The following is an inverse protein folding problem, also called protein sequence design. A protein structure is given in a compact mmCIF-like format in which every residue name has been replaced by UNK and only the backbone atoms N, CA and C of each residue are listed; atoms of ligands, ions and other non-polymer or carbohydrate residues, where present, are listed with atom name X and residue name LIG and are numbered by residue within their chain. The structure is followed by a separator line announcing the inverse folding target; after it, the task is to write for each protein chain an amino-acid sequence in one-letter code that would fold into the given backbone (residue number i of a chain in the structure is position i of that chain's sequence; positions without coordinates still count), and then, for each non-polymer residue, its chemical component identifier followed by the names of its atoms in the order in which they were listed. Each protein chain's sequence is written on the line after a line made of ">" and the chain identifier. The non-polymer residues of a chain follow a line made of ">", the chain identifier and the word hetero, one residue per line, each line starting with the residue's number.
data_IF_587418268571
#
_entry.id   IF_587418268571
#
_cell.length_a   1.000
_cell.length_b   1.000
_cell.length_c   1.000
_cell.angle_alpha   90.00
_cell.angle_beta   90.00
_cell.angle_gamma   90.00
#
_symmetry.space_group_name_H-M   'P 1'
#
loop_
_entity.id
_entity.type
_entity.pdbx_description
1 polymer ?
#
# COMPACT_ATOMS: atom_id res chain seq x y z
N UNK A 1 12.30 -28.65 -17.08
CA UNK A 1 12.28 -29.57 -15.57
C UNK A 1 10.88 -29.04 -15.17
N UNK A 2 9.71 -30.57 -15.47
CA UNK A 2 8.68 -29.89 -14.84
C UNK A 2 8.68 -29.87 -13.53
N UNK A 3 8.26 -28.41 -12.71
CA UNK A 3 8.18 -28.27 -11.71
C UNK A 3 6.65 -28.26 -11.42
N UNK A 4 6.49 -29.58 -10.19
CA UNK A 4 5.26 -30.02 -9.49
C UNK A 4 4.72 -28.94 -8.02
N UNK A 5 3.93 -28.59 -7.89
CA UNK A 5 3.62 -28.11 -6.43
C UNK A 5 2.34 -29.66 -5.93
N UNK A 6 2.45 -29.85 -4.79
CA UNK A 6 1.72 -30.48 -4.00
C UNK A 6 0.72 -29.61 -3.48
N UNK A 7 -0.48 -30.05 -4.17
CA UNK A 7 -2.06 -29.28 -3.58
C UNK A 7 -2.68 -30.40 -2.89
N UNK A 8 -3.83 -29.91 -2.23
CA UNK A 8 -4.91 -30.81 -1.50
C UNK A 8 -5.36 -31.98 -2.14
N UNK A 9 -5.25 -32.01 -3.44
CA UNK A 9 -5.94 -32.38 -4.38
C UNK A 9 -4.72 -33.09 -5.34
N UNK A 10 -3.38 -33.27 -5.25
CA UNK A 10 -2.38 -33.81 -6.39
C UNK A 10 -1.39 -32.85 -6.63
N UNK A 11 -0.80 -33.85 -7.84
CA UNK A 11 0.29 -32.53 -8.55
C UNK A 11 -0.29 -31.32 -8.97
N UNK A 12 0.09 -30.12 -8.90
CA UNK A 12 -0.39 -28.97 -9.83
C UNK A 12 1.01 -28.76 -10.61
N UNK A 13 0.77 -28.74 -11.81
CA UNK A 13 1.37 -28.31 -13.22
C UNK A 13 1.91 -27.12 -13.11
N UNK A 14 2.75 -26.21 -12.64
CA UNK A 14 3.27 -24.97 -13.07
C UNK A 14 3.24 -24.58 -14.50
N UNK A 15 2.35 -23.95 -14.86
CA UNK A 15 2.10 -23.52 -16.81
C UNK A 15 3.13 -22.25 -16.75
N UNK A 16 4.75 -21.98 -17.23
CA UNK A 16 4.99 -20.99 -18.09
C UNK A 16 4.28 -20.54 -19.60
N UNK A 17 3.83 -19.46 -19.28
CA UNK A 17 3.57 -18.70 -20.73
C UNK A 17 4.93 -18.18 -21.38
N UNK A 18 4.87 -18.55 -22.30
CA UNK A 18 6.07 -18.39 -23.18
C UNK A 18 5.75 -17.22 -23.95
N UNK A 19 6.03 -15.77 -24.07
CA UNK A 19 6.18 -14.97 -25.22
C UNK A 19 6.43 -15.66 -26.63
N UNK A 20 5.78 -15.88 -27.12
CA UNK A 20 6.18 -16.18 -28.58
C UNK A 20 6.72 -14.66 -29.77
N UNK A 21 7.49 -14.67 -29.60
CA UNK A 21 8.26 -13.42 -30.75
C UNK A 21 7.88 -13.97 -32.05
N UNK A 22 7.85 -13.48 -32.93
CA UNK A 22 7.66 -13.67 -34.54
C UNK A 22 6.45 -14.90 -34.90
N UNK A 23 5.79 -14.35 -35.55
CA UNK A 23 5.26 -14.85 -36.62
C UNK A 23 4.53 -13.24 -37.22
N UNK A 24 5.49 -13.00 -37.85
CA UNK A 24 4.66 -12.14 -39.12
C UNK A 24 5.19 -12.87 -40.64
N UNK A 25 3.85 -13.57 -40.93
CA UNK A 25 3.67 -13.57 -42.94
C UNK A 25 1.99 -14.21 -43.49
N UNK A 26 1.68 -13.14 -44.02
CA UNK A 26 0.94 -13.85 -44.80
C UNK A 26 0.41 -14.48 -45.44
N UNK A 27 -0.67 -15.04 -45.80
CA UNK A 27 -1.32 -15.76 -46.80
C UNK A 27 -2.31 -16.16 -46.66
N UNK A 28 -3.28 -15.25 -47.31
CA UNK A 28 -4.94 -15.66 -48.06
C UNK A 28 -4.48 -16.84 -48.43
N UNK A 29 -5.93 -17.78 -48.06
CA UNK A 29 -6.51 -18.70 -49.27
C UNK A 29 -7.98 -18.54 -48.80
N UNK A 30 -8.79 -17.64 -50.15
CA UNK A 30 -9.74 -18.44 -50.42
C UNK A 30 -9.72 -19.84 -50.44
N UNK A 31 -11.17 -20.30 -49.46
CA UNK A 31 -11.57 -21.54 -50.24
C UNK A 31 -13.39 -21.14 -50.42
N UNK A 32 -14.13 -21.69 -51.28
CA UNK A 32 -15.62 -21.51 -51.65
C UNK A 32 -16.55 -22.35 -51.09
N UNK A 33 -17.33 -21.56 -51.17
CA UNK A 33 -19.17 -21.85 -50.64
C UNK A 33 -19.58 -23.81 -50.98
N UNK A 34 -20.20 -24.19 -50.07
CA UNK A 34 -20.92 -25.15 -50.28
C UNK A 34 -22.19 -25.14 -49.32
N UNK A 35 -23.37 -25.61 -50.13
CA UNK A 35 -24.88 -25.04 -49.85
C UNK A 35 -25.24 -26.67 -49.25
N UNK A 36 -26.33 -26.08 -48.04
CA UNK A 36 -27.27 -27.38 -47.56
C UNK A 36 -27.32 -28.16 -46.80
N UNK A 37 -28.04 -28.72 -45.37
CA UNK A 37 -29.17 -28.72 -45.68
C UNK A 37 -29.69 -28.52 -43.97
N UNK A 38 -30.87 -28.24 -43.50
CA UNK A 38 -31.59 -27.71 -42.19
C UNK A 38 -31.55 -29.17 -41.26
N UNK A 39 -31.11 -28.91 -40.10
CA UNK A 39 -32.04 -29.44 -38.85
C UNK A 39 -32.31 -28.79 -37.82
N UNK A 40 -33.67 -28.37 -37.36
CA UNK A 40 -33.90 -27.44 -35.85
C UNK A 40 -33.28 -28.50 -35.45
N UNK A 41 -32.71 -27.74 -33.94
CA UNK A 41 -32.90 -28.20 -32.58
C UNK A 41 -31.71 -27.03 -31.80
N UNK A 42 -32.95 -27.00 -31.10
CA UNK A 42 -33.09 -25.64 -30.38
C UNK A 42 -32.15 -25.23 -29.20
N UNK A 43 -30.99 -25.25 -29.73
CA UNK A 43 -30.02 -24.94 -28.22
C UNK A 43 -29.76 -23.71 -28.16
N UNK A 44 -29.98 -23.07 -27.19
CA UNK A 44 -30.09 -21.91 -26.39
C UNK A 44 -28.54 -21.54 -25.78
N UNK A 45 -27.62 -21.71 -27.03
CA UNK A 45 -26.15 -21.02 -26.28
C UNK A 45 -26.53 -20.01 -25.58
N UNK A 46 -26.67 -19.98 -24.10
CA UNK A 46 -26.05 -19.08 -23.70
C UNK A 46 -24.99 -18.40 -23.54
N UNK A 47 -24.35 -17.53 -23.73
CA UNK A 47 -23.49 -16.57 -24.44
C UNK A 47 -22.80 -16.38 -23.35
N UNK A 48 -21.88 -16.92 -22.51
CA UNK A 48 -21.66 -16.33 -21.05
C UNK A 48 -20.31 -15.24 -21.22
N UNK A 49 -20.31 -14.76 -22.36
CA UNK A 49 -18.73 -13.85 -22.50
C UNK A 49 -19.19 -12.65 -23.18
N UNK A 50 -20.04 -11.93 -23.06
CA UNK A 50 -20.48 -10.54 -22.29
C UNK A 50 -20.50 -9.76 -20.66
N UNK A 51 -18.90 -9.81 -20.43
CA UNK A 51 -18.97 -8.71 -19.63
C UNK A 51 -19.12 -7.72 -19.95
N UNK A 52 -20.11 -6.73 -19.30
CA UNK A 52 -20.43 -5.14 -19.57
C UNK A 52 -19.15 -4.60 -19.46
N UNK A 53 -18.70 -3.89 -20.43
CA UNK A 53 -17.69 -3.31 -19.76
C UNK A 53 -17.52 -2.21 -19.21
N UNK A 54 -18.73 -1.42 -18.68
CA UNK A 54 -19.55 -0.81 -16.99
C UNK A 54 -18.75 -1.07 -16.46
N UNK A 55 -18.80 -2.87 -16.39
CA UNK A 55 -18.62 -3.85 -14.93
C UNK A 55 -17.56 -3.85 -14.72
N UNK A 56 -16.91 -4.54 -16.09
CA UNK A 56 -15.52 -4.42 -16.45
C UNK A 56 -14.59 -3.30 -15.84
N UNK A 57 -14.90 -2.33 -15.82
CA UNK A 57 -14.27 -1.27 -16.33
C UNK A 57 -14.74 -0.02 -14.14
N UNK A 58 -15.82 -1.04 -13.69
CA UNK A 58 -15.96 -0.58 -12.59
C UNK A 58 -15.04 -1.91 -11.31
N UNK A 59 -15.05 -2.81 -11.99
CA UNK A 59 -13.97 -3.83 -11.55
C UNK A 59 -12.46 -3.26 -11.88
N UNK A 60 -12.11 -2.95 -12.48
CA UNK A 60 -10.64 -2.61 -12.93
C UNK A 60 -10.19 -1.46 -11.77
N UNK A 61 -11.49 -0.49 -11.89
CA UNK A 61 -11.17 0.71 -10.96
C UNK A 61 -11.15 0.56 -9.55
N UNK A 62 -11.53 -0.77 -8.99
CA UNK A 62 -11.24 -1.22 -7.26
C UNK A 62 -10.53 -2.04 -7.49
N UNK A 63 -9.43 -2.03 -8.27
CA UNK A 63 -8.14 -3.06 -8.06
C UNK A 63 -6.78 -2.22 -7.79
N UNK A 64 -5.75 -2.70 -7.19
CA UNK A 64 -4.65 -1.93 -7.08
C UNK A 64 -3.52 -2.81 -7.48
N UNK A 65 -2.30 -2.43 -8.07
CA UNK A 65 -1.20 -3.61 -8.18
C UNK A 65 -0.26 -3.14 -6.99
N UNK A 66 0.47 -4.27 -6.04
CA UNK A 66 1.55 -4.46 -5.45
C UNK A 66 2.25 -5.47 -5.54
N UNK A 67 3.65 -4.22 -5.71
CA UNK A 67 4.95 -5.58 -6.19
C UNK A 67 5.94 -5.12 -4.99
N UNK A 68 7.02 -5.56 -5.53
CA UNK A 68 8.23 -5.78 -4.19
C UNK A 68 8.02 -7.22 -2.96
N UNK A 69 8.89 -7.80 -2.91
CA UNK A 69 8.87 -9.28 -2.39
C UNK A 69 8.96 -8.92 -0.84
N UNK A 70 8.82 -8.07 -0.19
CA UNK A 70 8.51 -7.97 1.23
C UNK A 70 7.41 -7.39 1.47
N UNK A 71 6.53 -6.30 0.56
CA UNK A 71 5.25 -5.77 0.94
C UNK A 71 4.17 -6.64 0.31
N UNK A 72 4.50 -8.13 -0.77
CA UNK A 72 3.79 -8.73 -1.35
C UNK A 72 3.49 -10.19 -0.37
N UNK A 73 4.71 -10.34 0.47
CA UNK A 73 4.71 -11.56 1.47
C UNK A 73 3.93 -10.76 2.68
N UNK A 74 4.16 -9.71 3.34
CA UNK A 74 3.76 -9.25 4.43
C UNK A 74 1.76 -9.16 4.04
N UNK A 75 1.66 -8.60 2.83
CA UNK A 75 -0.03 -8.67 2.20
C UNK A 75 -0.35 -10.04 2.74
N UNK A 76 -0.19 -11.24 1.53
CA UNK A 76 -0.26 -12.26 1.62
C UNK A 76 -0.57 -13.52 3.06
N UNK A 77 0.58 -12.59 4.26
CA UNK A 77 0.20 -13.20 5.81
C UNK A 77 -0.87 -12.05 6.36
N UNK A 78 -0.93 -11.39 5.93
CA UNK A 78 -1.94 -10.73 6.98
C UNK A 78 -3.80 -10.55 6.07
N UNK A 79 -3.94 -10.85 4.74
CA UNK A 79 -5.19 -10.52 4.09
C UNK A 79 -5.24 -10.89 2.96
N UNK A 80 -4.72 -12.12 2.46
CA UNK A 80 -4.47 -13.29 1.37
C UNK A 80 -5.99 -13.12 0.97
N UNK A 81 -7.11 -12.60 1.53
CA UNK A 81 -7.97 -12.81 0.57
C UNK A 81 -8.73 -12.05 -0.10
N UNK A 82 -7.98 -10.59 -0.18
CA UNK A 82 -8.66 -9.30 -1.33
C UNK A 82 -6.95 -9.57 -2.63
N UNK A 83 -6.72 -10.72 -2.42
CA UNK A 83 -5.65 -10.91 -3.71
C UNK A 83 -6.54 -11.48 -4.84
N UNK A 84 -6.75 -10.53 -6.10
CA UNK A 84 -7.51 -11.16 -7.23
C UNK A 84 -6.56 -12.31 -7.86
N UNK A 85 -4.95 -11.66 -8.68
CA UNK A 85 -4.52 -12.12 -9.41
C UNK A 85 -3.02 -11.78 -8.76
N UNK A 86 -1.65 -12.96 -9.56
CA UNK A 86 -0.75 -12.87 -8.76
C UNK A 86 0.17 -13.13 -10.37
N UNK A 87 1.56 -12.38 -10.45
CA UNK A 87 2.77 -12.77 -11.43
C UNK A 87 4.34 -12.99 -10.54
N UNK A 88 4.94 -14.00 -11.31
CA UNK A 88 5.98 -14.45 -10.00
C UNK A 88 7.04 -14.60 -11.17
N UNK A 89 8.13 -14.28 -11.05
CA UNK A 89 9.46 -14.61 -12.04
C UNK A 89 9.43 -15.86 -11.43
N UNK A 90 10.45 -16.46 -12.27
CA UNK A 90 10.91 -17.82 -11.96
C UNK A 90 11.62 -18.21 -10.83
N UNK A 91 12.29 -16.96 -10.66
CA UNK A 91 13.26 -16.72 -9.00
C UNK A 91 12.89 -16.31 -7.99
N UNK A 92 11.77 -15.77 -7.91
CA UNK A 92 10.72 -16.15 -6.56
C UNK A 92 10.00 -16.85 -6.33
N UNK A 93 9.56 -17.85 -7.09
CA UNK A 93 8.92 -18.89 -6.53
C UNK A 93 8.83 -19.39 -5.41
N UNK A 94 10.19 -19.51 -4.69
CA UNK A 94 11.26 -20.26 -3.92
C UNK A 94 10.38 -19.37 -2.65
N UNK A 95 10.48 -18.11 -2.85
CA UNK A 95 10.04 -17.33 -1.84
C UNK A 95 8.11 -17.61 -1.66
N UNK A 96 7.70 -17.59 -2.31
CA UNK A 96 6.39 -17.59 -2.69
C UNK A 96 5.68 -19.09 -2.77
N UNK A 97 5.66 -19.61 -2.26
CA UNK A 97 5.34 -21.31 -2.24
C UNK A 97 4.14 -21.36 -1.46
N UNK A 98 4.27 -21.02 0.01
CA UNK A 98 3.01 -20.95 0.46
C UNK A 98 1.50 -19.94 -0.24
N UNK A 99 2.16 -18.59 -0.66
CA UNK A 99 1.17 -17.98 -1.63
C UNK A 99 0.79 -18.90 -2.45
N UNK A 100 1.73 -19.20 -3.57
CA UNK A 100 1.08 -20.35 -4.54
C UNK A 100 -0.10 -21.32 -4.05
N UNK A 101 0.63 -22.19 -3.19
CA UNK A 101 -0.21 -22.93 -2.90
C UNK A 101 -1.40 -22.61 -2.62
N UNK A 102 -1.98 -21.43 -1.70
CA UNK A 102 -2.88 -20.71 -0.95
C UNK A 102 -3.23 -20.53 -2.32
N UNK A 103 -3.02 -20.01 -3.57
CA UNK A 103 -3.94 -19.36 -4.20
C UNK A 103 -4.54 -21.11 -5.49
N UNK A 104 -3.92 -21.63 -5.33
CA UNK A 104 -4.24 -23.12 -6.24
C UNK A 104 -5.09 -23.22 -5.47
N UNK A 105 -5.26 -23.59 -3.94
CA UNK A 105 -6.19 -24.09 -3.39
C UNK A 105 -7.28 -23.53 -3.14
N UNK A 106 -7.62 -21.65 -3.50
CA UNK A 106 -8.53 -21.11 -3.02
C UNK A 106 -8.67 -20.71 -4.85
N UNK A 107 -8.14 -21.15 -6.12
CA UNK A 107 -8.85 -20.85 -7.27
C UNK A 107 -8.33 -19.79 -7.83
N UNK A 108 -7.14 -18.99 -7.18
CA UNK A 108 -6.89 -17.94 -7.52
C UNK A 108 -6.08 -17.98 -8.51
N UNK A 109 -6.05 -16.90 -9.58
CA UNK A 109 -4.95 -17.27 -10.69
C UNK A 109 -3.53 -16.19 -10.88
N UNK A 110 -2.82 -17.03 -11.02
CA UNK A 110 -1.52 -16.55 -10.94
C UNK A 110 -0.58 -17.26 -12.35
N UNK A 111 0.24 -16.56 -12.57
CA UNK A 111 1.16 -16.58 -14.02
C UNK A 111 2.99 -16.42 -13.02
N UNK A 112 3.48 -17.56 -13.98
CA UNK A 112 5.35 -17.29 -14.01
C UNK A 112 5.77 -16.63 -15.33
N UNK A 113 6.25 -15.37 -15.65
CA UNK A 113 6.46 -14.90 -16.30
C UNK A 113 7.94 -14.36 -15.97
N UNK A 114 8.54 -13.38 -17.14
CA UNK A 114 9.61 -12.93 -17.07
C UNK A 114 9.71 -11.71 -16.66
N UNK A 115 11.04 -11.01 -16.39
CA UNK A 115 10.91 -9.61 -16.07
C UNK A 115 10.92 -8.58 -16.47
N UNK A 116 10.46 -8.69 -17.82
CA UNK A 116 10.10 -7.61 -18.89
C UNK A 116 8.61 -7.41 -18.73
N UNK A 117 7.89 -8.59 -19.07
CA UNK A 117 6.51 -9.06 -18.65
C UNK A 117 6.07 -8.38 -17.19
N UNK A 118 6.87 -8.88 -15.97
CA UNK A 118 6.36 -8.69 -14.75
C UNK A 118 7.07 -7.33 -14.50
N UNK A 119 7.76 -6.02 -15.32
CA UNK A 119 7.93 -4.96 -15.12
C UNK A 119 6.11 -3.99 -16.24
N UNK A 120 6.25 -4.72 -17.07
CA UNK A 120 4.74 -4.17 -17.60
C UNK A 120 3.59 -4.14 -17.21
N UNK A 121 3.42 -5.13 -16.34
CA UNK A 121 1.75 -5.50 -15.41
C UNK A 121 2.28 -4.91 -14.52
N UNK A 122 3.54 -5.05 -13.76
CA UNK A 122 3.79 -3.51 -12.57
C UNK A 122 3.74 -2.42 -12.60
N UNK A 123 4.03 -1.85 -14.01
CA UNK A 123 4.45 -0.58 -14.29
C UNK A 123 5.53 -0.16 -14.05
N UNK A 124 6.88 -1.02 -13.55
CA UNK A 124 8.10 -0.38 -12.75
C UNK A 124 9.24 -2.04 -13.23
N UNK A 125 9.95 -1.12 -12.96
CA UNK A 125 11.32 -2.49 -12.89
C UNK A 125 11.20 -2.75 -11.68
N UNK A 126 10.69 -2.25 -10.59
CA UNK A 126 11.26 -2.25 -9.20
C UNK A 126 10.38 -3.54 -8.75
N UNK A 127 9.58 -4.24 -9.31
CA UNK A 127 9.11 -5.04 -9.41
C UNK A 127 9.42 -6.54 -7.82
N UNK A 128 10.72 -6.76 -7.89
CA UNK A 128 11.32 -7.84 -7.08
C UNK A 128 11.23 -8.91 -6.85
N UNK A 129 10.74 -8.98 -8.63
CA UNK A 129 10.29 -10.66 -9.07
C UNK A 129 8.76 -11.01 -8.68
N UNK A 130 7.77 -9.93 -8.34
CA UNK A 130 6.44 -10.19 -8.01
C UNK A 130 5.67 -9.01 -7.89
N UNK A 131 4.10 -9.30 -8.79
CA UNK A 131 3.33 -8.54 -8.71
C UNK A 131 2.31 -9.09 -8.77
N UNK A 132 1.06 -8.46 -6.93
CA UNK A 132 -0.29 -8.95 -6.70
C UNK A 132 -1.13 -7.52 -7.56
N UNK A 133 -2.32 -8.27 -8.20
CA UNK A 133 -3.72 -7.14 -8.21
C UNK A 133 -4.13 -7.91 -7.44
N UNK A 134 -4.56 -6.73 -6.35
CA UNK A 134 -5.89 -7.27 -5.60
C UNK A 134 -6.78 -6.11 -5.15
N UNK A 135 -8.01 -6.62 -4.77
CA UNK A 135 -9.30 -5.19 -4.48
C UNK A 135 -8.81 -4.41 -3.42
N UNK A 136 -9.08 -3.11 -4.05
CA UNK A 136 -8.79 -2.39 -2.99
C UNK A 136 -9.53 -2.30 -1.29
N UNK A 137 -8.87 -2.17 -0.40
CA UNK A 137 -9.48 -2.41 0.89
C UNK A 137 -9.49 -1.13 1.32
N UNK A 138 -10.57 -0.78 2.29
CA UNK A 138 -10.51 0.41 2.64
C UNK A 138 -10.28 0.38 4.19
N UNK A 139 -8.81 0.82 4.46
CA UNK A 139 -8.35 0.42 5.51
C UNK A 139 -8.16 1.80 6.56
N UNK A 140 -9.16 2.64 6.54
CA UNK A 140 -9.58 3.77 7.09
C UNK A 140 -10.59 2.95 8.43
N UNK A 141 -10.27 4.10 9.42
CA UNK A 141 -10.96 4.18 11.02
C UNK A 141 -11.74 5.17 11.06
N UNK A 142 -13.01 5.17 11.13
CA UNK A 142 -13.83 6.33 11.40
C UNK A 142 -12.73 6.93 12.33
N UNK A 143 -12.91 8.54 12.20
CA UNK A 143 -12.38 8.99 13.42
C UNK A 143 -12.83 9.51 14.65
N UNK A 144 -14.54 9.40 14.56
CA UNK A 144 -15.41 9.19 16.28
C UNK A 144 -15.07 8.25 16.58
N UNK A 145 -15.55 6.98 16.14
CA UNK A 145 -14.82 5.84 16.89
C UNK A 145 -13.71 5.40 17.28
N UNK A 146 -12.74 5.95 16.31
CA UNK A 146 -11.21 6.02 17.21
C UNK A 146 -10.80 6.82 18.62
N UNK A 147 -11.10 8.25 18.51
CA UNK A 147 -11.23 8.58 19.57
C UNK A 147 -12.40 7.97 20.68
N UNK A 148 -12.94 7.84 20.53
CA UNK A 148 -13.94 6.96 21.77
C UNK A 148 -12.89 5.62 22.33
N UNK A 149 -11.90 5.34 21.53
CA UNK A 149 -11.56 4.05 22.25
C UNK A 149 -10.09 4.39 22.12
N UNK A 150 -9.20 5.31 22.05
CA UNK A 150 -8.00 5.91 21.94
C UNK A 150 -7.23 5.05 23.37
N UNK A 151 -6.30 4.82 23.44
CA UNK A 151 -5.47 4.35 24.69
C UNK A 151 -4.89 5.66 25.17
N UNK A 152 -4.45 5.61 26.35
CA UNK A 152 -4.18 6.32 27.32
C UNK A 152 -2.42 7.07 26.73
N UNK A 153 -1.96 5.80 26.43
CA UNK A 153 -1.15 6.48 25.71
C UNK A 153 -0.60 6.18 24.17
N UNK A 154 -0.64 7.33 23.60
CA UNK A 154 -0.93 6.77 21.63
C UNK A 154 0.08 8.05 21.10
N UNK A 155 0.39 7.82 19.85
CA UNK A 155 0.57 8.65 19.02
C UNK A 155 0.42 8.51 17.76
N UNK A 156 -0.67 9.59 17.61
CA UNK A 156 -1.10 9.35 15.66
C UNK A 156 0.05 10.50 14.86
N UNK A 157 0.04 10.14 13.59
CA UNK A 157 0.74 11.15 13.32
C UNK A 157 -0.05 11.26 11.99
N UNK A 158 -0.41 13.17 11.85
CA UNK A 158 -0.78 13.99 10.87
C UNK A 158 0.09 14.41 9.72
N UNK A 159 -0.61 14.07 8.78
CA UNK A 159 0.45 14.68 7.31
C UNK A 159 -0.28 15.31 6.63
N UNK A 160 -0.33 17.03 6.72
CA UNK A 160 -0.36 17.91 6.19
C UNK A 160 0.71 17.93 4.44
N UNK A 161 -0.19 18.05 3.87
CA UNK A 161 0.07 18.09 1.96
C UNK A 161 1.22 16.56 1.67
N UNK A 162 1.78 15.72 2.23
CA UNK A 162 2.90 15.20 2.20
C UNK A 162 2.16 14.18 1.03
N UNK A 163 2.60 13.78 -0.24
CA UNK A 163 2.01 13.25 -1.65
C UNK A 163 3.00 12.90 -2.29
N UNK A 164 4.58 12.75 -1.93
CA UNK A 164 5.25 11.55 -2.30
C UNK A 164 5.89 10.03 -1.73
N UNK A 165 5.52 9.50 -2.61
CA UNK A 165 4.76 7.72 -1.89
C UNK A 165 6.27 7.08 -1.41
N UNK A 166 7.30 7.74 -1.72
CA UNK A 166 8.13 7.11 -1.01
C UNK A 166 8.57 7.60 0.61
N UNK A 167 8.15 8.79 0.47
CA UNK A 167 8.56 9.63 1.87
C UNK A 167 7.09 8.96 2.95
N UNK A 168 5.67 8.68 1.97
CA UNK A 168 4.78 7.79 2.56
C UNK A 168 5.22 6.24 2.72
N UNK A 169 6.08 5.64 2.03
CA UNK A 169 6.18 4.83 2.62
C UNK A 169 7.45 4.34 3.53
N UNK A 170 8.16 5.53 3.17
CA UNK A 170 9.37 5.28 4.56
C UNK A 170 8.58 5.89 6.08
N UNK A 171 7.59 6.84 6.09
CA UNK A 171 6.93 7.10 7.72
C UNK A 171 6.09 6.14 7.61
N UNK A 172 5.31 5.05 7.02
CA UNK A 172 4.95 3.69 7.40
C UNK A 172 5.56 2.75 7.52
N UNK A 173 6.76 2.64 7.06
CA UNK A 173 7.89 1.67 7.79
C UNK A 173 8.19 1.71 8.82
N UNK A 174 8.69 3.67 9.60
CA UNK A 174 9.08 3.77 10.52
C UNK A 174 8.17 4.17 11.42
N UNK A 175 6.48 3.95 11.25
CA UNK A 175 5.34 3.93 12.10
C UNK A 175 5.65 2.38 12.71
N UNK A 176 5.03 1.59 11.50
CA UNK A 176 5.21 0.43 12.18
C UNK A 176 6.27 -0.36 12.83
N UNK A 177 7.67 0.36 13.19
CA UNK A 177 8.95 0.28 13.56
C UNK A 177 8.22 0.45 15.03
N UNK A 178 8.48 1.32 15.78
CA UNK A 178 7.88 1.97 16.64
C UNK A 178 6.77 1.91 16.97
N UNK A 179 5.93 1.17 16.65
CA UNK A 179 4.48 0.70 17.09
C UNK A 179 3.16 1.68 17.01
N UNK A 180 3.68 2.23 16.30
CA UNK A 180 2.85 3.62 15.56
C UNK A 180 1.70 3.40 14.64
N UNK A 181 0.50 3.05 14.72
CA UNK A 181 -0.64 2.13 13.82
C UNK A 181 -1.48 2.88 13.11
N UNK A 182 -1.30 4.78 13.22
CA UNK A 182 -2.38 5.46 12.99
C UNK A 182 -1.89 6.20 12.13
N UNK A 183 -2.38 6.89 11.06
CA UNK A 183 -1.79 7.91 10.12
C UNK A 183 -3.29 9.10 9.76
N UNK A 184 -3.19 10.45 9.91
CA UNK A 184 -4.00 10.87 10.06
C UNK A 184 -3.66 12.21 8.30
N UNK A 185 -4.88 11.87 7.90
CA UNK A 185 -4.26 12.71 6.36
C UNK A 185 -5.91 12.87 5.40
N UNK A 186 -5.65 13.55 4.35
CA UNK A 186 -6.29 13.85 3.71
C UNK A 186 -7.06 12.54 2.60
N UNK A 187 -6.03 12.01 1.93
CA UNK A 187 -6.38 11.02 1.02
C UNK A 187 -5.36 9.58 1.32
N UNK A 188 -6.52 8.88 2.04
CA UNK A 188 -6.32 7.56 2.32
C UNK A 188 -5.40 6.98 1.05
N UNK A 189 -6.11 6.80 -0.05
CA UNK A 189 -5.57 5.55 -0.76
C UNK A 189 -4.09 6.47 -1.68
N UNK A 190 -3.15 7.19 -0.87
CA UNK A 190 -2.34 7.45 -0.93
C UNK A 190 -1.26 6.60 -0.23
N UNK A 191 -1.22 5.87 0.75
CA UNK A 191 -0.99 5.37 1.54
C UNK A 191 -0.80 3.62 0.82
N UNK A 192 -1.83 2.95 -0.19
CA UNK A 192 -1.96 2.24 -0.35
C UNK A 192 -1.47 1.79 -2.34
N UNK A 193 -0.51 2.96 -2.40
CA UNK A 193 -0.13 3.48 -3.74
C UNK A 193 0.87 2.20 -3.98
N UNK A 194 1.49 1.23 -4.95
CA UNK A 194 2.39 0.41 -5.08
C UNK A 194 4.02 0.63 -4.63
N UNK A 195 3.89 2.14 -5.20
CA UNK A 195 5.05 2.98 -4.26
C UNK A 195 5.74 3.12 -3.02
N UNK A 196 4.45 3.27 -2.55
CA UNK A 196 4.51 3.70 -0.89
C UNK A 196 4.52 2.12 -0.19
N UNK A 197 3.41 1.13 -0.58
CA UNK A 197 3.33 -0.09 0.01
C UNK A 197 5.32 -0.75 -0.18
N UNK A 198 5.61 -0.96 -1.61
CA UNK A 198 6.91 -1.27 -1.72
C UNK A 198 7.88 -0.56 -0.66
N UNK A 199 8.16 0.78 -0.75
CA UNK A 199 8.90 0.97 -0.37
C UNK A 199 8.71 1.06 1.93
N UNK A 200 7.49 0.93 2.13
CA UNK A 200 7.23 0.46 3.39
C UNK A 200 7.64 -0.71 3.57
N UNK A 201 8.00 -1.86 3.02
CA UNK A 201 8.48 -3.17 3.00
C UNK A 201 7.82 -3.89 4.43
N UNK A 202 6.25 -3.93 3.90
CA UNK A 202 5.47 -5.01 4.48
C UNK A 202 4.98 -3.63 5.83
N UNK A 203 5.36 -2.82 6.18
CA UNK A 203 5.23 -1.91 6.99
C UNK A 203 3.81 -1.32 7.13
N UNK A 204 3.56 -1.15 5.59
CA UNK A 204 2.04 -0.66 5.61
C UNK A 204 0.71 -1.74 6.17
N UNK A 205 0.86 -2.60 6.32
CA UNK A 205 0.13 -3.50 6.57
C UNK A 205 -0.52 -3.00 8.57
N UNK A 206 0.45 -2.39 8.92
CA UNK A 206 0.17 -2.32 10.43
C UNK A 206 -0.16 -1.03 10.56
N UNK A 207 -0.72 -0.24 9.70
CA UNK A 207 -0.92 0.95 9.05
C UNK A 207 -2.36 1.37 9.10
N UNK A 208 -3.07 2.14 9.87
CA UNK A 208 -4.56 1.95 9.42
C UNK A 208 -4.77 3.70 9.20
N UNK A 209 -5.12 4.14 7.96
CA UNK A 209 -5.59 6.01 7.89
C UNK A 209 -7.34 5.90 8.82
N UNK A 210 -7.02 7.21 9.41
CA UNK A 210 -7.93 7.86 10.14
C UNK A 210 -8.35 9.37 8.70
N UNK A 211 -8.97 8.93 8.01
CA UNK A 211 -9.52 10.51 7.07
C UNK A 211 -9.89 11.65 7.33
N UNK A 212 -9.85 12.79 6.84
CA UNK A 212 -9.86 14.25 7.47
C UNK A 212 -9.91 14.93 5.76
N UNK A 213 -11.35 15.63 6.02
CA UNK A 213 -11.19 16.38 4.42
C UNK A 213 -10.81 17.87 5.46
N UNK A 214 -11.02 17.95 6.67
CA UNK A 214 -10.32 19.20 7.19
C UNK A 214 -9.61 19.15 8.38
N UNK A 215 -8.29 19.05 8.47
CA UNK A 215 -6.81 18.88 9.33
C UNK A 215 -7.30 19.71 10.47
N UNK A 216 -7.61 21.18 10.79
CA UNK A 216 -8.11 22.00 11.52
C UNK A 216 -8.89 21.32 12.43
N UNK A 217 -10.08 20.97 11.92
CA UNK A 217 -11.16 20.27 12.47
C UNK A 217 -10.92 19.00 13.23
N UNK A 218 -10.19 17.99 12.89
CA UNK A 218 -9.56 16.91 13.21
C UNK A 218 -8.59 17.02 14.62
N UNK A 219 -7.75 18.14 14.36
CA UNK A 219 -6.74 18.45 15.79
C UNK A 219 -7.44 18.93 16.93
N UNK A 220 -8.67 19.89 16.28
CA UNK A 220 -9.50 20.25 17.87
C UNK A 220 -10.14 18.87 17.82
N UNK A 221 -10.45 17.92 17.72
CA UNK A 221 -11.17 16.64 17.94
C UNK A 221 -10.26 15.98 19.13
N UNK A 222 -9.49 15.76 18.42
CA UNK A 222 -7.56 15.07 18.89
C UNK A 222 -7.57 15.90 20.55
N UNK A 223 -7.46 16.92 20.32
CA UNK A 223 -7.66 18.04 21.68
C UNK A 223 -8.48 17.80 23.12
N UNK A 224 -9.61 17.60 22.01
CA UNK A 224 -10.83 17.29 23.29
C UNK A 224 -11.08 15.96 23.77
N UNK A 225 -10.38 14.76 23.05
CA UNK A 225 -10.22 13.35 23.53
C UNK A 225 -8.79 13.27 24.06
N UNK A 226 -7.83 14.96 25.01
CA UNK A 226 -6.83 13.82 25.67
C UNK A 226 -5.38 14.05 24.44
N UNK A 227 -5.07 14.59 23.38
CA UNK A 227 -4.03 14.66 22.61
C UNK A 227 -3.82 15.85 23.11
N UNK A 228 -2.21 16.19 23.27
CA UNK A 228 -1.38 17.59 22.83
C UNK A 228 -1.24 17.30 21.41
N UNK A 229 -1.21 18.45 20.74
CA UNK A 229 -0.55 18.70 19.45
C UNK A 229 0.69 19.22 19.19
N UNK A 230 1.53 17.92 18.52
CA UNK A 230 2.74 18.90 18.11
C UNK A 230 2.99 18.71 17.17
N UNK A 231 3.50 20.08 16.63
CA UNK A 231 3.86 21.04 15.72
C UNK A 231 5.37 21.00 15.36
N UNK A 232 5.82 20.50 13.91
CA UNK A 232 7.24 20.50 13.48
C UNK A 232 7.78 21.61 12.58
N UNK A 233 8.79 22.06 12.84
CA UNK A 233 9.85 22.87 11.59
C UNK A 233 11.12 22.74 11.76
N UNK A 234 11.53 23.01 10.44
CA UNK A 234 13.55 23.09 10.42
C UNK A 234 14.05 24.29 11.16
N UNK A 235 13.15 25.49 11.49
CA UNK A 235 13.27 26.94 11.95
C UNK A 235 13.13 27.17 12.96
N UNK A 236 11.95 26.44 13.82
CA UNK A 236 11.44 27.72 14.62
C UNK A 236 10.71 26.26 15.84
N UNK A 237 10.81 27.06 17.21
CA UNK A 237 10.35 25.27 17.40
C UNK A 237 11.41 24.93 19.15
N UNK A 238 11.08 24.41 20.29
CA UNK A 238 11.87 23.94 20.86
C UNK A 238 12.72 23.02 20.59
N UNK A 239 13.88 22.77 21.26
CA UNK A 239 14.86 21.59 20.44
C UNK A 239 14.46 20.07 21.14
N UNK A 240 14.40 19.35 19.96
CA UNK A 240 13.60 17.94 20.44
C UNK A 240 14.36 17.49 21.81
N UNK A 241 15.59 17.29 21.93
CA UNK A 241 16.46 16.96 22.80
C UNK A 241 16.27 17.74 24.31
N UNK A 242 15.76 18.63 24.17
CA UNK A 242 15.24 19.11 25.42
C UNK A 242 13.69 19.32 26.05
N UNK A 243 12.94 18.60 25.31
CA UNK A 243 11.31 18.93 24.99
C UNK A 243 10.98 17.47 25.40
N UNK A 244 10.10 17.65 26.09
CA UNK A 244 9.61 16.51 26.95
C UNK A 244 8.16 16.34 26.04
N UNK A 245 8.05 15.48 25.04
CA UNK A 245 6.58 14.87 24.45
C UNK A 245 6.08 14.24 25.28
N UNK A 246 4.61 14.80 25.01
CA UNK A 246 3.54 14.13 25.87
C UNK A 246 3.55 12.54 25.10
N UNK A 247 3.34 12.18 26.17
CA UNK A 247 2.32 10.22 26.31
C UNK A 247 1.42 9.92 25.02
N UNK A 248 0.56 10.69 24.87
CA UNK A 248 -0.61 11.11 24.12
C UNK A 248 -0.80 12.61 22.87
N UNK A 249 -0.04 12.14 21.84
CA UNK A 249 -0.20 13.29 21.22
C UNK A 249 -0.46 12.82 19.31
N UNK A 250 -0.59 14.04 19.00
CA UNK A 250 -0.95 13.98 17.47
C UNK A 250 0.64 14.48 17.00
N UNK A 251 1.56 14.19 16.25
CA UNK A 251 2.67 14.19 15.58
C UNK A 251 1.97 15.05 14.29
N UNK A 252 2.21 16.54 14.03
CA UNK A 252 2.27 16.60 12.98
C UNK A 252 3.35 17.01 11.87
N UNK A 253 3.50 16.89 10.59
CA UNK A 253 4.42 16.63 9.78
C UNK A 253 3.71 17.60 8.61
N UNK A 254 4.32 18.53 7.74
CA UNK A 254 4.48 19.21 6.66
C UNK A 254 5.39 18.11 5.46
N UNK A 255 4.89 19.06 4.32
CA UNK A 255 5.55 19.06 3.40
C UNK A 255 6.86 19.61 3.26
N UNK A 256 8.32 18.92 2.40
CA UNK A 256 9.26 19.03 2.10
C UNK A 256 9.33 20.53 1.64
N UNK A 257 8.73 21.35 0.96
CA UNK A 257 8.70 22.52 0.31
C UNK A 257 8.21 23.60 1.17
N UNK A 258 7.40 22.97 1.41
CA UNK A 258 6.63 24.12 2.63
C UNK A 258 6.21 24.21 3.88
N UNK A 259 7.00 23.01 4.14
CA UNK A 259 6.44 22.79 5.90
C UNK A 259 4.98 22.56 6.47
N UNK A 260 4.36 23.15 7.88
CA UNK A 260 3.17 23.25 7.55
C UNK A 260 2.77 24.37 7.63
N UNK A 261 1.25 24.87 7.26
CA UNK A 261 0.63 25.64 7.08
C UNK A 261 0.65 26.53 8.28
N UNK A 262 0.09 28.10 8.18
CA UNK A 262 -0.03 28.81 9.63
C UNK A 262 -0.82 28.33 10.43
N UNK A 263 -1.93 27.96 9.91
CA UNK A 263 -3.29 27.63 10.66
C UNK A 263 -2.93 26.38 11.30
N UNK A 264 -2.39 25.59 10.68
CA UNK A 264 -1.94 24.32 11.04
C UNK A 264 -0.87 24.83 12.65
N UNK A 265 0.15 25.26 12.03
CA UNK A 265 1.13 25.59 12.99
C UNK A 265 0.71 26.31 14.37
N UNK A 266 -0.82 27.18 14.66
CA UNK A 266 -0.84 27.51 15.54
C UNK A 266 -2.06 26.33 16.45
N UNK A 267 -1.95 25.89 15.42
CA UNK A 267 -3.00 24.69 16.79
C UNK A 267 -1.97 23.73 17.74
N UNK A 268 0.00 24.31 17.26
CA UNK A 268 0.12 23.48 18.30
C UNK A 268 0.69 23.80 19.90
N UNK A 269 0.50 23.08 20.14
CA UNK A 269 0.58 22.75 22.19
C UNK A 269 1.68 23.24 22.18
N UNK A 270 2.85 22.07 21.71
CA UNK A 270 4.01 21.88 21.57
C UNK A 270 4.79 22.60 20.00
N UNK A 271 5.94 22.84 20.31
CA UNK A 271 6.72 23.13 18.80
C UNK A 271 7.86 22.13 18.55
N UNK A 272 8.05 21.85 17.72
CA UNK A 272 9.76 21.29 18.43
C UNK A 272 10.37 21.12 17.18
N UNK A 273 11.88 21.59 16.95
CA UNK A 273 12.68 21.36 16.05
C UNK A 273 13.63 20.08 16.01
N UNK A 274 14.54 19.82 15.32
CA UNK A 274 15.71 18.87 15.17
C UNK A 274 16.43 19.39 14.71
N UNK A 275 17.47 20.01 15.54
CA UNK A 275 18.55 20.82 15.59
C UNK A 275 19.82 20.06 14.76
N UNK A 276 20.10 21.09 13.42
CA UNK A 276 21.70 20.39 12.74
C UNK A 276 22.63 21.55 12.43
N UNK A 277 23.00 21.27 12.26
CA UNK A 277 24.48 22.65 11.64
C UNK A 277 24.22 23.47 11.08
N UNK A 278 22.86 23.45 10.64
CA UNK A 278 22.50 24.76 9.27
C UNK A 278 23.27 24.89 7.75
N UNK A 279 23.92 23.50 8.02
CA UNK A 279 25.18 23.26 6.49
C UNK A 279 23.36 22.77 5.35
N UNK A 280 22.67 22.73 6.09
CA UNK A 280 21.45 21.60 5.04
C UNK A 280 20.22 22.62 5.57
N UNK A 281 19.28 22.91 4.94
CA UNK A 281 18.06 23.85 5.07
C UNK A 281 16.69 22.77 6.34
N UNK A 282 16.47 21.57 5.76
CA UNK A 282 15.51 20.68 6.59
C UNK A 282 16.19 18.90 5.88
N UNK A 283 15.60 17.98 6.99
CA UNK A 283 15.84 16.83 6.76
C UNK A 283 14.81 16.47 5.34
N UNK A 284 14.87 15.38 4.92
CA UNK A 284 13.71 14.58 4.32
C UNK A 284 12.65 14.48 5.62
N UNK A 285 11.45 14.34 5.12
CA UNK A 285 9.98 14.38 6.09
C UNK A 285 10.42 12.82 6.71
N UNK A 286 10.33 11.68 5.97
CA UNK A 286 10.63 10.48 6.51
C UNK A 286 11.33 10.03 7.40
N UNK A 287 12.77 10.86 6.94
CA UNK A 287 13.43 11.31 8.26
C UNK A 287 13.65 11.41 9.54
N UNK A 288 13.13 12.61 9.49
CA UNK A 288 12.37 13.25 10.73
C UNK A 288 11.33 12.40 11.16
N UNK A 289 10.33 12.11 10.66
CA UNK A 289 9.32 11.44 11.11
C UNK A 289 10.40 9.86 12.18
N UNK A 290 11.38 9.30 11.51
CA UNK A 290 12.00 8.20 12.41
C UNK A 290 12.96 9.13 13.39
N UNK A 291 13.18 10.35 13.65
CA UNK A 291 13.70 10.78 14.47
C UNK A 291 12.95 11.22 15.69
N UNK A 292 11.78 11.75 15.27
CA UNK A 292 11.31 12.41 16.06
C UNK A 292 9.99 11.06 17.19
N UNK A 293 9.90 9.91 16.15
CA UNK A 293 9.62 8.54 16.83
C UNK A 293 10.33 8.26 17.56
N UNK A 294 11.43 7.98 17.47
CA UNK A 294 12.25 7.17 18.09
C UNK A 294 12.66 7.87 19.71
N UNK A 295 12.33 9.32 19.53
CA UNK A 295 12.76 9.99 20.92
C UNK A 295 11.58 10.15 21.67
N UNK A 296 10.05 10.22 20.87
CA UNK A 296 8.75 9.52 21.49
C UNK A 296 8.76 8.84 22.25
N UNK A 297 9.28 7.50 21.76
CA UNK A 297 9.24 5.70 22.26
C UNK A 297 10.47 5.93 23.27
N UNK A 298 11.26 7.00 23.23
CA UNK A 298 12.50 6.78 24.12
C UNK A 298 11.64 7.48 25.74
N UNK A 299 11.16 8.11 25.59
CA UNK A 299 10.64 9.45 26.32
C UNK A 299 9.44 8.54 27.07
N UNK A 300 8.87 8.25 26.37
CA UNK A 300 7.27 7.14 26.56
C UNK A 300 7.55 5.77 26.63
N UNK A 301 8.93 5.11 26.80
CA UNK A 301 8.72 3.29 27.04
C UNK A 301 8.41 3.26 28.52
N UNK A 302 7.20 2.33 28.70
CA UNK A 302 6.88 1.73 29.57
C UNK A 302 8.21 0.59 30.14
N UNK A 303 9.08 0.84 30.95
CA UNK A 303 9.58 0.09 31.92
C UNK A 303 8.41 -1.03 32.15
N UNK A 304 9.24 -2.09 31.08
CA UNK A 304 8.50 -3.25 31.62
C UNK A 304 8.85 -4.24 32.74
#
# INVERSE_FOLDING_TARGET
>A
MNDFLNGKNGKIKVMYVRSDENNTNSHAKKFRRGKNRRHDHDNVKIDTNQIDPIQLQRQRAEEKRIYGKNACQQLFKNRPEIIVKAWFSPTSISDFRMALKWMADHRKAYHVVDSKELATVSGTEHHEGVCFLIKKSHREINRAVYLQQAPAQDCVLALENIGNPHNLGGIMRTCAHFGIHHVLLHDPTMLESGAAMRTAEGGAEHIKAIHTDDLLSALVDFRKAGYSIVTTSSHTGSDLTNTQLPNKMVLVLGQESGGITKDIWQQGDIAVSILGTGLVESLNVSVAAGILLAEWRRQNRRLA
#
